data_IF_472806914754
#
_entry.id   IF_472806914754
#
_cell.length_a   1.000
_cell.length_b   1.000
_cell.length_c   1.000
_cell.angle_alpha   90.00
_cell.angle_beta   90.00
_cell.angle_gamma   90.00
#
_symmetry.space_group_name_H-M   'P 1'
#
loop_
_entity.id
_entity.type
_entity.pdbx_description
1 polymer ?
#
# COMPACT_ATOMS: atom_id res chain seq x y z
N UNK A 1 0.70 14.01 -8.19
CA UNK A 1 1.24 12.67 -7.81
C UNK A 1 2.97 12.52 -7.43
N UNK A 2 2.97 12.37 -5.88
CA UNK A 2 4.31 11.78 -5.75
C UNK A 2 4.77 11.02 -6.20
N UNK A 3 6.21 11.32 -6.38
CA UNK A 3 7.26 10.53 -7.27
C UNK A 3 7.24 8.99 -6.19
N UNK A 4 6.66 9.07 -5.44
CA UNK A 4 6.64 7.56 -4.58
C UNK A 4 5.10 6.51 -5.23
N UNK A 5 4.63 6.99 -5.75
CA UNK A 5 3.31 6.61 -6.13
C UNK A 5 3.37 5.99 -7.58
N UNK A 6 4.34 6.70 -8.44
CA UNK A 6 4.37 6.23 -9.91
C UNK A 6 4.83 5.14 -9.94
N UNK A 7 5.35 4.26 -9.68
CA UNK A 7 6.21 2.80 -9.64
C UNK A 7 5.89 2.31 -8.01
N UNK A 8 5.80 0.51 -8.79
CA UNK A 8 6.02 -0.38 -6.90
C UNK A 8 7.11 0.20 -6.34
N UNK A 9 6.83 -0.27 -5.30
CA UNK A 9 8.41 -0.34 -4.58
C UNK A 9 9.30 -1.04 -4.58
N UNK A 10 9.09 -2.61 -5.72
CA UNK A 10 10.26 -3.57 -6.05
C UNK A 10 10.60 -2.90 -6.99
N UNK A 11 10.09 -2.07 -7.75
CA UNK A 11 10.86 -1.15 -9.17
C UNK A 11 11.74 -0.39 -8.18
N UNK A 12 11.44 0.50 -7.39
CA UNK A 12 12.22 1.61 -6.60
C UNK A 12 13.89 0.77 -5.92
N UNK A 13 13.21 -0.33 -5.25
CA UNK A 13 14.42 -1.19 -4.77
C UNK A 13 15.72 -2.01 -6.03
N UNK A 14 14.45 -2.21 -7.27
CA UNK A 14 15.86 -2.65 -8.34
C UNK A 14 16.67 -1.16 -8.36
N UNK A 15 15.88 -0.25 -8.58
CA UNK A 15 16.69 0.89 -9.09
C UNK A 15 17.72 1.10 -8.28
N UNK A 16 17.89 1.28 -6.80
CA UNK A 16 18.90 1.69 -5.56
C UNK A 16 19.84 -0.02 -5.94
N UNK A 17 19.46 -0.92 -6.22
CA UNK A 17 20.24 -1.92 -6.23
C UNK A 17 21.70 -1.75 -7.67
N UNK A 18 20.91 -1.06 -8.85
CA UNK A 18 21.39 -0.42 -9.95
C UNK A 18 22.74 0.53 -9.72
N UNK A 19 22.13 0.99 -8.72
CA UNK A 19 23.21 2.61 -7.94
C UNK A 19 24.23 1.95 -6.98
N UNK A 20 24.16 1.02 -6.28
CA UNK A 20 24.79 0.71 -5.30
C UNK A 20 25.98 -0.40 -6.01
N UNK A 21 25.43 -1.24 -7.66
CA UNK A 21 26.01 -1.94 -8.30
C UNK A 21 27.27 -1.22 -9.00
N UNK A 22 26.81 0.18 -9.12
CA UNK A 22 27.39 1.13 -9.96
C UNK A 22 28.66 1.85 -9.08
N UNK A 23 27.92 1.98 -7.52
CA UNK A 23 29.03 3.05 -6.73
C UNK A 23 29.72 1.70 -6.44
N UNK A 24 29.88 0.63 -6.49
CA UNK A 24 30.75 -0.42 -5.51
C UNK A 24 31.99 -0.29 -7.05
N UNK A 25 31.63 -0.22 -8.26
CA UNK A 25 32.36 -0.29 -9.17
C UNK A 25 33.26 1.06 -9.57
N UNK A 26 32.86 2.20 -8.84
CA UNK A 26 33.24 3.34 -8.79
C UNK A 26 34.59 3.60 -8.34
N UNK A 27 35.48 4.26 -9.15
CA UNK A 27 36.77 4.32 -8.12
C UNK A 27 37.20 5.56 -7.68
N UNK A 28 36.43 6.42 -8.14
CA UNK A 28 36.42 8.02 -7.86
C UNK A 28 36.06 8.32 -6.67
N UNK A 29 36.23 8.30 -5.49
CA UNK A 29 35.62 8.58 -4.13
C UNK A 29 34.29 9.52 -4.31
N UNK A 30 34.01 10.72 -4.40
CA UNK A 30 33.24 11.60 -4.74
C UNK A 30 32.22 10.88 -5.30
N UNK A 31 32.16 10.52 -6.76
CA UNK A 31 31.06 9.96 -7.27
C UNK A 31 30.56 8.35 -6.94
N UNK A 32 31.43 7.78 -6.36
CA UNK A 32 31.26 6.95 -5.28
C UNK A 32 30.16 7.14 -4.14
N UNK A 33 30.39 8.20 -3.78
CA UNK A 33 29.12 8.86 -2.09
C UNK A 33 28.18 9.51 -3.21
N UNK A 34 28.51 10.10 -3.91
CA UNK A 34 26.90 10.25 -5.16
C UNK A 34 26.36 9.22 -5.32
N UNK A 35 27.05 7.82 -6.06
CA UNK A 35 25.94 7.10 -6.19
C UNK A 35 25.03 6.34 -5.18
N UNK A 36 25.71 6.06 -3.86
CA UNK A 36 25.51 5.61 -2.84
C UNK A 36 24.24 6.65 -2.57
N UNK A 37 24.55 7.77 -2.31
CA UNK A 37 23.54 8.54 -1.88
C UNK A 37 22.28 8.64 -2.85
N UNK A 38 22.17 8.20 -4.32
CA UNK A 38 21.13 8.03 -4.75
C UNK A 38 20.76 6.97 -4.60
N UNK A 39 21.07 5.96 -4.03
CA UNK A 39 20.76 4.37 -4.21
C UNK A 39 20.04 4.57 -2.95
N UNK A 40 20.27 5.40 -1.51
CA UNK A 40 19.23 5.32 -0.86
C UNK A 40 18.28 5.82 -0.94
N UNK A 41 18.46 7.19 -1.87
CA UNK A 41 16.71 7.88 -2.22
C UNK A 41 16.06 7.02 -2.89
N UNK A 42 16.36 5.80 -3.59
CA UNK A 42 15.93 5.06 -4.33
C UNK A 42 14.91 4.07 -3.09
N UNK A 43 16.45 3.42 -2.40
CA UNK A 43 15.49 2.72 -0.78
C UNK A 43 14.05 3.54 -0.03
N UNK A 44 14.79 4.75 0.34
CA UNK A 44 13.77 5.77 0.57
C UNK A 44 12.09 5.78 0.16
N UNK A 45 12.29 5.89 -1.30
CA UNK A 45 11.11 6.06 -2.26
C UNK A 45 10.47 4.57 -2.00
N UNK A 46 10.92 3.66 -2.01
CA UNK A 46 10.48 2.23 -2.00
C UNK A 46 9.92 2.21 -0.75
N UNK A 47 10.34 2.33 0.27
CA UNK A 47 9.73 2.27 1.68
C UNK A 47 8.27 3.63 1.77
N UNK A 48 8.75 4.24 1.23
CA UNK A 48 7.58 5.34 1.44
C UNK A 48 6.08 4.97 -0.05
N UNK A 49 6.49 4.32 -1.01
CA UNK A 49 5.85 3.48 -1.86
C UNK A 49 4.99 1.98 -1.15
N UNK A 50 5.87 1.30 0.08
CA UNK A 50 5.40 0.31 0.70
C UNK A 50 4.38 0.87 1.93
N UNK A 51 4.56 1.72 2.76
CA UNK A 51 3.88 2.47 3.25
C UNK A 51 2.36 2.89 2.53
N UNK A 52 2.58 3.60 1.51
CA UNK A 52 1.35 3.99 0.83
C UNK A 52 0.26 2.28 0.58
N UNK A 53 0.59 1.86 -0.11
CA UNK A 53 0.11 0.45 -0.34
C UNK A 53 -0.40 -0.09 0.76
N UNK A 54 0.24 -0.51 2.04
CA UNK A 54 -0.61 -1.02 3.16
C UNK A 54 -1.55 0.01 4.07
N UNK A 55 -1.22 1.39 3.88
CA UNK A 55 -2.38 1.71 3.93
C UNK A 55 -3.59 1.94 3.50
N UNK A 56 -3.23 1.83 2.09
CA UNK A 56 -4.30 1.79 1.03
C UNK A 56 -5.04 0.27 1.08
N UNK A 57 -4.23 -1.15 0.93
CA UNK A 57 -4.94 -2.21 1.35
C UNK A 57 -5.97 -2.37 3.16
N UNK A 58 -5.41 -1.38 3.98
CA UNK A 58 -6.05 -1.49 5.03
C UNK A 58 -7.47 -0.73 5.70
N UNK A 59 -7.14 0.18 4.26
CA UNK A 59 -8.19 1.33 4.46
C UNK A 59 -9.55 0.71 3.84
N UNK A 60 -9.23 -0.52 2.29
CA UNK A 60 -10.00 -1.48 1.66
C UNK A 60 -10.45 -2.11 2.22
N UNK A 61 -10.08 -3.24 3.72
CA UNK A 61 -10.18 -3.88 4.08
C UNK A 61 -11.38 -3.17 5.65
N UNK A 62 -11.20 -2.63 5.91
CA UNK A 62 -11.81 -1.71 7.18
C UNK A 62 -13.11 -0.78 6.14
N UNK A 63 -12.86 -0.90 5.12
CA UNK A 63 -14.26 -0.47 4.33
C UNK A 63 -15.06 -1.53 3.64
N UNK A 64 -14.26 -2.72 3.67
CA UNK A 64 -15.25 -3.98 3.31
C UNK A 64 -16.18 -4.37 4.38
N UNK A 65 -15.36 -4.34 5.71
CA UNK A 65 -15.76 -5.00 6.88
C UNK A 65 -16.84 -4.01 7.47
N UNK A 66 -16.94 -2.28 7.10
CA UNK A 66 -18.33 -1.69 7.14
C UNK A 66 -19.30 -2.06 6.76
N UNK A 67 -18.70 -2.26 5.31
CA UNK A 67 -19.99 -2.86 4.18
C UNK A 67 -20.35 -3.90 4.60
N UNK A 68 -20.20 -5.16 5.00
CA UNK A 68 -20.35 -6.48 5.45
C UNK A 68 -21.16 -6.21 6.51
N UNK A 69 -20.65 -5.69 7.72
CA UNK A 69 -21.36 -5.49 9.03
C UNK A 69 -22.72 -4.29 8.85
N UNK A 70 -22.74 -3.35 7.51
CA UNK A 70 -23.95 -3.06 7.69
C UNK A 70 -25.02 -3.71 6.76
N UNK A 71 -24.26 -4.77 5.75
CA UNK A 71 -25.85 -5.63 5.32
C UNK A 71 -26.16 -6.71 6.83
N UNK A 72 -25.35 -7.16 7.11
CA UNK A 72 -25.56 -8.27 7.85
C UNK A 72 -26.89 -7.42 8.69
N UNK A 73 -26.59 -6.15 9.80
CA UNK A 73 -27.95 -5.18 10.17
C UNK A 73 -29.28 -5.14 9.22
N UNK A 74 -28.87 -5.30 7.88
CA UNK A 74 -30.09 -4.56 7.06
C UNK A 74 -30.73 -6.01 7.26
N UNK A 75 -30.19 -7.31 6.98
CA UNK A 75 -30.78 -8.47 6.68
C UNK A 75 -31.43 -8.94 7.84
N UNK A 76 -31.13 -8.97 9.23
CA UNK A 76 -31.60 -9.00 10.27
C UNK A 76 -33.03 -8.38 10.63
N UNK A 77 -32.83 -6.59 10.29
CA UNK A 77 -34.34 -6.36 9.98
C UNK A 77 -35.33 -6.66 9.46
N UNK A 78 -34.78 -7.41 8.23
CA UNK A 78 -35.39 -8.08 7.03
C UNK A 78 -36.07 -9.00 7.79
N UNK A 79 -35.17 -9.95 8.45
CA UNK A 79 -35.85 -11.09 8.64
C UNK A 79 -37.25 -10.82 10.13
N UNK A 80 -36.48 -9.72 11.13
CA UNK A 80 -37.69 -9.69 12.18
C UNK A 80 -38.81 -9.11 11.81
N UNK A 81 -38.36 -8.08 10.50
CA UNK A 81 -39.91 -7.50 9.70
C UNK A 81 -40.70 -8.67 9.30
N UNK A 82 -39.76 -9.90 8.58
CA UNK A 82 -40.82 -11.00 7.82
C UNK A 82 -41.26 -12.31 9.17
N UNK A 83 -40.63 -12.07 10.58
CA UNK A 83 -40.84 -13.08 11.13
C UNK A 83 -42.35 -11.89 11.89
N UNK A 84 -42.13 -11.21 11.97
CA UNK A 84 -43.56 -10.41 12.86
C UNK A 84 -44.91 -10.32 11.77
N UNK A 85 -44.72 -10.05 9.99
CA UNK A 85 -45.56 -10.03 9.37
C UNK A 85 -46.49 -11.61 9.27
N UNK A 86 -45.58 -12.54 9.40
CA UNK A 86 -45.69 -13.99 9.55
C UNK A 86 -46.59 -14.35 10.64
N UNK A 87 -46.30 -13.98 12.06
CA UNK A 87 -47.15 -13.98 13.11
C UNK A 87 -48.56 -13.22 13.31
N UNK A 88 -48.62 -11.83 12.00
CA UNK A 88 -50.00 -11.35 12.23
C UNK A 88 -50.87 -11.66 11.11
N UNK A 89 -50.42 -12.49 10.79
CA UNK A 89 -51.58 -13.30 9.53
C UNK A 89 -51.65 -14.25 10.23
#
# INVERSE_FOLDING_TARGET
MGAERMHSPKYWLRRAEEFHTKADNCQFPETKAALRQVAKNYEDLARQAQQILDNEQSSKRRRLEAREVAQEYLDDERAITSELRNRMN
#
